data_IF_764575171583
#
_entry.id   IF_764575171583
#
_cell.length_a   1.000
_cell.length_b   1.000
_cell.length_c   1.000
_cell.angle_alpha   90.00
_cell.angle_beta   90.00
_cell.angle_gamma   90.00
#
_symmetry.space_group_name_H-M   'P 1'
#
loop_
_entity.id
_entity.type
_entity.pdbx_description
1 polymer ?
#
# COMPACT_ATOMS: atom_id res chain seq x y z
N UNK A 1 3.84 19.75 19.38
CA UNK A 1 5.50 20.03 19.27
C UNK A 1 5.35 20.78 18.49
N UNK A 2 5.94 21.96 18.08
CA UNK A 2 6.89 23.09 17.27
C UNK A 2 8.30 21.98 16.68
N UNK A 3 8.43 21.68 15.47
CA UNK A 3 9.42 20.23 14.76
C UNK A 3 10.86 21.59 15.35
N UNK A 4 11.58 21.01 16.06
CA UNK A 4 13.31 21.47 15.66
C UNK A 4 13.82 22.15 14.77
N UNK A 5 14.47 23.15 14.91
CA UNK A 5 14.57 23.96 13.55
C UNK A 5 16.02 23.07 12.69
N UNK A 6 17.26 22.75 13.37
CA UNK A 6 17.69 21.95 13.37
C UNK A 6 17.52 20.69 12.68
N UNK A 7 16.73 19.81 12.81
CA UNK A 7 16.05 18.97 12.53
C UNK A 7 15.51 19.05 10.78
N UNK A 8 14.82 20.37 10.75
CA UNK A 8 14.17 20.97 9.52
C UNK A 8 15.64 20.88 8.72
N UNK A 9 16.40 22.03 9.00
CA UNK A 9 18.05 21.88 8.26
C UNK A 9 18.65 21.14 8.24
N UNK A 10 18.84 20.30 8.85
CA UNK A 10 19.70 18.81 8.09
C UNK A 10 18.67 18.32 7.24
N UNK A 11 17.56 18.10 7.46
CA UNK A 11 16.37 16.96 6.31
C UNK A 11 16.65 18.53 5.08
N UNK A 12 16.55 19.47 4.99
CA UNK A 12 16.68 20.69 4.11
C UNK A 12 18.20 20.13 2.90
N UNK A 13 19.48 20.26 4.21
CA UNK A 13 20.79 20.00 3.46
C UNK A 13 20.92 18.71 2.71
N UNK A 14 20.14 17.54 3.44
CA UNK A 14 20.22 16.19 3.17
C UNK A 14 19.62 15.98 1.62
N UNK A 15 18.32 16.71 1.53
CA UNK A 15 17.49 16.75 0.43
C UNK A 15 18.30 17.63 -0.42
N UNK A 16 18.79 18.45 -0.56
CA UNK A 16 19.72 19.17 -1.44
C UNK A 16 20.88 18.27 -1.94
N UNK A 17 21.81 17.91 -1.01
CA UNK A 17 22.82 16.70 -1.56
C UNK A 17 22.29 15.65 -1.93
N UNK A 18 21.30 14.84 -1.62
CA UNK A 18 20.66 13.68 -2.32
C UNK A 18 19.55 14.02 -3.38
N UNK A 19 19.12 15.35 -4.00
CA UNK A 19 18.82 15.67 -4.88
C UNK A 19 18.48 14.92 -6.26
N UNK A 20 17.66 14.18 -6.89
CA UNK A 20 17.64 13.62 -8.23
C UNK A 20 16.94 14.24 -8.78
N UNK A 21 16.21 14.24 -10.18
CA UNK A 21 15.33 14.49 -10.72
C UNK A 21 14.36 13.04 -10.18
N UNK A 22 13.11 13.16 -10.33
CA UNK A 22 12.68 11.74 -10.47
C UNK A 22 12.29 11.29 -11.83
N UNK A 23 12.65 10.33 -12.62
CA UNK A 23 12.53 9.84 -13.68
C UNK A 23 11.20 9.34 -14.07
N UNK A 24 10.37 10.12 -15.33
CA UNK A 24 9.09 9.56 -15.71
C UNK A 24 9.07 7.85 -16.15
N UNK A 25 8.53 7.36 -15.72
CA UNK A 25 8.44 5.80 -16.29
C UNK A 25 7.70 5.49 -17.60
N UNK A 26 8.11 4.17 -17.99
CA UNK A 26 8.44 4.08 -19.25
C UNK A 26 7.69 2.99 -19.91
N UNK A 27 7.65 2.29 -18.74
CA UNK A 27 6.79 0.94 -18.63
C UNK A 27 5.63 0.49 -18.21
N UNK A 28 4.71 -0.53 -18.37
CA UNK A 28 3.58 -0.38 -18.41
C UNK A 28 4.01 -1.63 -17.14
N UNK A 29 3.50 -1.55 -15.55
CA UNK A 29 3.70 -1.94 -14.12
C UNK A 29 2.40 -2.38 -13.91
N UNK A 30 2.58 -3.97 -13.76
CA UNK A 30 1.55 -5.04 -12.78
C UNK A 30 1.21 -3.69 -11.45
N UNK A 31 0.09 -3.55 -11.50
CA UNK A 31 -0.50 -3.03 -10.12
C UNK A 31 -0.51 -4.18 -8.70
N UNK A 32 -1.06 -5.58 -9.30
CA UNK A 32 -0.85 -6.28 -8.50
C UNK A 32 0.54 -7.11 -7.90
N UNK A 33 1.18 -7.10 -8.79
CA UNK A 33 2.67 -7.58 -8.69
C UNK A 33 3.32 -6.05 -8.28
N UNK A 34 3.00 -5.29 -8.25
CA UNK A 34 4.12 -3.47 -7.48
C UNK A 34 3.57 -3.61 -6.15
N UNK A 35 2.28 -4.18 -5.48
CA UNK A 35 1.41 -4.11 -4.40
C UNK A 35 1.83 -5.02 -3.39
N UNK A 36 1.93 -6.19 -3.73
CA UNK A 36 2.65 -7.77 -3.73
C UNK A 36 3.96 -7.60 -3.38
N UNK A 37 4.35 -7.71 -2.00
CA UNK A 37 4.26 -8.23 -0.87
C UNK A 37 3.59 -7.47 -0.11
N UNK A 38 4.15 -6.21 0.07
CA UNK A 38 4.32 -5.57 1.12
C UNK A 38 3.10 -4.18 1.27
N UNK A 39 2.07 -4.44 0.16
CA UNK A 39 1.47 -3.27 0.26
C UNK A 39 0.05 -3.91 0.46
N UNK A 40 -0.42 -4.83 1.41
CA UNK A 40 -1.38 -4.89 1.64
C UNK A 40 -2.60 -3.69 2.18
N UNK A 41 -1.89 -2.75 2.12
CA UNK A 41 -2.98 -1.38 2.31
C UNK A 41 -3.36 -0.77 0.85
N UNK A 42 -3.11 -1.22 0.37
CA UNK A 42 -3.64 -0.88 -1.09
C UNK A 42 -4.91 -1.38 -1.44
N UNK A 43 -4.92 -2.84 -0.94
CA UNK A 43 -6.29 -3.82 -0.77
C UNK A 43 -7.30 -3.08 -0.54
N UNK A 44 -6.99 -2.77 0.90
CA UNK A 44 -7.94 -2.04 1.81
C UNK A 44 -8.43 -0.36 1.60
N UNK A 45 -7.58 -0.07 0.57
CA UNK A 45 -8.14 1.29 0.10
C UNK A 45 -9.26 0.99 -1.28
N UNK A 46 -8.63 -0.29 -1.72
CA UNK A 46 -9.31 -0.86 -3.04
C UNK A 46 -11.15 -1.13 -2.51
N UNK A 47 -11.18 -1.46 -1.74
CA UNK A 47 -12.25 -1.84 -0.73
C UNK A 47 -12.92 -0.50 -0.46
N UNK A 48 -12.56 0.40 -0.60
CA UNK A 48 -13.26 1.72 0.17
C UNK A 48 -14.04 2.10 -0.93
N UNK A 49 -12.83 1.98 -2.11
CA UNK A 49 -13.99 2.31 -3.41
C UNK A 49 -14.57 1.37 -4.03
N UNK A 50 -14.74 -0.13 -3.59
CA UNK A 50 -16.04 -0.75 -3.88
C UNK A 50 -16.64 -0.41 -2.89
N UNK A 51 -16.77 -0.30 -1.56
CA UNK A 51 -17.84 0.37 -0.77
C UNK A 51 -18.17 1.76 -1.35
N UNK A 52 -17.79 2.87 -1.76
CA UNK A 52 -18.49 3.92 -2.59
C UNK A 52 -19.51 3.26 -3.82
N UNK A 53 -19.05 2.59 -4.52
CA UNK A 53 -19.89 2.21 -5.39
C UNK A 53 -20.97 1.58 -5.53
N UNK A 54 -20.68 0.95 -4.06
CA UNK A 54 -22.06 0.00 -3.58
C UNK A 54 -23.35 1.01 -3.03
N UNK A 55 -22.29 2.05 -2.21
CA UNK A 55 -23.84 3.06 -1.74
C UNK A 55 -24.11 4.14 -2.68
N UNK A 56 -23.80 4.59 -3.53
CA UNK A 56 -24.11 5.20 -5.31
C UNK A 56 -24.86 4.19 -5.88
N UNK A 57 -24.74 3.23 -5.73
CA UNK A 57 -25.36 2.19 -6.92
C UNK A 57 -27.16 2.25 -6.27
N UNK A 58 -26.99 2.39 -4.42
CA UNK A 58 -27.75 1.88 -4.00
C UNK A 58 -28.96 3.23 -3.92
N UNK A 59 -28.37 4.26 -4.66
CA UNK A 59 -28.70 5.41 -4.27
C UNK A 59 -28.80 6.48 -3.12
N UNK A 60 -27.32 5.58 -2.35
CA UNK A 60 -27.02 6.18 -0.91
C UNK A 60 -25.93 6.82 -0.88
N UNK A 61 -25.03 7.93 -0.67
CA UNK A 61 -23.95 8.18 -1.16
C UNK A 61 -23.33 9.47 -0.10
N UNK A 62 -24.17 10.43 0.39
CA UNK A 62 -23.73 11.62 1.03
C UNK A 62 -22.42 10.97 1.50
N UNK A 63 -21.27 11.95 1.50
CA UNK A 63 -20.12 11.79 2.55
C UNK A 63 -20.63 11.27 3.97
N UNK A 64 -21.10 11.20 4.41
CA UNK A 64 -21.51 11.28 5.78
C UNK A 64 -21.93 10.28 6.24
N UNK A 65 -23.17 9.25 4.96
CA UNK A 65 -22.91 7.67 5.04
C UNK A 65 -21.94 6.83 4.83
N UNK A 66 -20.69 7.39 3.65
CA UNK A 66 -19.47 6.95 2.96
C UNK A 66 -18.70 6.54 4.43
N UNK A 67 -18.78 7.84 5.38
CA UNK A 67 -18.04 8.11 6.08
C UNK A 67 -17.98 6.96 7.12
N UNK A 68 -19.58 6.86 8.19
CA UNK A 68 -19.82 5.98 8.69
C UNK A 68 -19.94 5.02 8.16
N UNK A 69 -19.78 3.80 7.34
CA UNK A 69 -19.63 2.27 6.67
C UNK A 69 -18.39 2.44 6.67
N UNK A 70 -17.34 3.48 6.06
CA UNK A 70 -15.87 3.34 6.21
C UNK A 70 -15.56 2.76 7.34
N UNK A 71 -15.98 3.38 8.21
CA UNK A 71 -15.65 3.21 10.27
C UNK A 71 -15.86 1.93 10.62
N UNK A 72 -16.27 1.36 10.22
CA UNK A 72 -16.69 -0.41 10.29
C UNK A 72 -16.33 -1.19 9.97
N UNK A 73 -15.11 -0.67 8.72
CA UNK A 73 -14.40 -1.72 7.97
C UNK A 73 -12.95 -1.70 8.14
N UNK A 74 -12.18 -2.38 7.35
CA UNK A 74 -10.98 -2.83 7.24
C UNK A 74 -9.87 -0.88 6.62
N UNK A 75 -11.09 -0.29 6.46
CA UNK A 75 -10.13 1.27 6.26
C UNK A 75 -10.28 1.97 7.32
N UNK A 76 -11.00 1.90 8.14
CA UNK A 76 -10.45 2.39 9.19
C UNK A 76 -9.51 1.60 10.22
N UNK A 77 -9.30 0.61 10.36
CA UNK A 77 -8.09 0.09 11.01
C UNK A 77 -6.47 0.52 10.31
N UNK A 78 -6.40 0.70 8.58
CA UNK A 78 -5.95 0.83 8.12
C UNK A 78 -4.97 2.15 8.25
N UNK A 79 -6.34 3.13 8.71
CA UNK A 79 -5.87 4.63 9.00
C UNK A 79 -5.78 4.47 10.17
N UNK A 80 -5.75 4.00 11.30
CA UNK A 80 -5.04 4.18 12.59
C UNK A 80 -4.24 3.44 12.88
N UNK A 81 -3.70 1.93 11.90
CA UNK A 81 -2.72 1.27 12.60
C UNK A 81 -1.72 1.90 11.54
N UNK A 82 -1.81 2.14 10.05
CA UNK A 82 -0.43 3.01 9.08
C UNK A 82 -0.43 4.22 9.30
N UNK A 83 -2.01 4.92 8.68
CA UNK A 83 -1.72 6.27 8.38
C UNK A 83 -1.74 6.90 9.68
N UNK A 84 -1.92 7.05 10.03
CA UNK A 84 -1.79 8.07 11.57
C UNK A 84 -0.56 7.36 12.06
N UNK A 85 -0.51 6.32 12.99
CA UNK A 85 0.33 5.36 13.89
C UNK A 85 1.53 5.71 13.12
N UNK A 86 1.91 5.69 11.84
CA UNK A 86 3.13 6.03 11.20
C UNK A 86 3.68 7.64 11.06
N UNK A 87 2.39 8.37 10.49
CA UNK A 87 2.75 9.42 10.01
C UNK A 87 1.99 10.90 10.69
N UNK A 88 1.07 10.55 11.59
CA UNK A 88 0.58 11.61 12.22
C UNK A 88 0.39 10.70 13.92
N UNK A 89 1.37 10.12 14.85
CA UNK A 89 1.30 9.57 16.20
C UNK A 89 0.34 10.30 16.83
N UNK A 90 0.77 11.82 17.05
CA UNK A 90 -0.09 12.72 17.84
C UNK A 90 -1.50 12.59 17.81
N UNK A 91 -2.20 12.41 16.53
CA UNK A 91 -3.53 12.62 16.00
C UNK A 91 -4.18 11.13 17.29
N UNK A 92 -3.67 9.84 17.34
CA UNK A 92 -4.25 9.31 18.18
C UNK A 92 -4.32 9.43 19.28
N UNK A 93 -4.15 10.01 20.17
CA UNK A 93 -3.97 11.08 21.37
C UNK A 93 -5.36 12.08 21.23
N UNK A 94 -5.85 12.11 20.58
CA UNK A 94 -6.75 13.55 20.26
C UNK A 94 -8.40 12.80 19.70
N UNK A 95 -9.28 12.27 20.20
CA UNK A 95 -10.05 11.31 19.55
C UNK A 95 -10.85 12.51 18.50
N UNK A 96 -11.26 13.36 18.78
CA UNK A 96 -11.99 14.44 17.87
C UNK A 96 -10.77 15.10 16.57
N UNK A 97 -10.08 15.12 16.45
CA UNK A 97 -9.04 15.12 15.51
C UNK A 97 -8.43 14.11 15.14
N UNK A 98 -9.01 12.98 15.63
CA UNK A 98 -8.77 11.57 14.74
C UNK A 98 -10.51 11.24 14.18
N UNK A 99 -11.07 12.00 14.46
CA UNK A 99 -12.53 11.63 13.49
C UNK A 99 -12.34 12.76 12.72
N UNK A 100 -12.14 13.63 12.69
CA UNK A 100 -12.49 14.65 11.95
C UNK A 100 -11.14 14.51 10.99
N UNK A 101 -9.76 13.76 11.12
CA UNK A 101 -9.05 13.62 10.03
C UNK A 101 -9.52 12.61 9.03
N UNK A 102 -10.45 11.54 10.15
CA UNK A 102 -11.11 10.48 8.94
C UNK A 102 -11.70 10.89 8.36
N UNK A 103 -12.75 11.51 8.69
CA UNK A 103 -14.03 12.30 8.01
C UNK A 103 -13.31 12.76 6.83
N UNK A 104 -12.16 13.68 6.61
CA UNK A 104 -11.75 14.51 5.58
C UNK A 104 -10.83 13.36 4.77
N UNK A 105 -10.03 12.46 5.33
CA UNK A 105 -9.79 11.24 4.32
C UNK A 105 -10.59 10.57 3.67
N UNK A 106 -12.06 9.92 4.13
CA UNK A 106 -12.39 9.50 3.20
C UNK A 106 -13.55 10.46 2.34
N UNK A 107 -14.35 11.40 2.26
CA UNK A 107 -14.50 12.68 1.61
C UNK A 107 -13.63 12.87 0.70
N UNK A 108 -12.48 12.74 1.19
CA UNK A 108 -11.02 13.25 -0.63
C UNK A 108 -11.19 11.96 -0.86
N UNK A 109 -11.18 11.02 -0.94
CA UNK A 109 -10.79 9.67 -1.41
C UNK A 109 -12.11 9.37 -2.36
N UNK A 110 -13.41 9.51 -1.82
CA UNK A 110 -14.84 9.48 -2.88
C UNK A 110 -14.62 10.81 -3.80
N UNK A 111 -14.54 12.12 -3.30
CA UNK A 111 -14.00 12.66 -4.28
C UNK A 111 -12.84 12.67 -5.61
N UNK A 112 -11.73 11.84 -4.79
CA UNK A 112 -10.81 10.95 -6.00
C UNK A 112 -11.39 10.02 -7.04
N UNK A 113 -12.65 9.30 -6.33
CA UNK A 113 -13.22 7.94 -7.27
C UNK A 113 -14.17 9.17 -7.93
N UNK A 114 -14.58 9.99 -7.72
CA UNK A 114 -15.75 10.62 -8.35
C UNK A 114 -14.86 11.64 -9.81
N UNK A 115 -13.84 11.89 -9.80
CA UNK A 115 -12.60 12.07 -10.52
C UNK A 115 -12.59 11.16 -11.58
N UNK A 116 -12.02 10.22 -11.13
CA UNK A 116 -11.53 8.58 -11.68
C UNK A 116 -12.35 8.31 -12.62
N UNK A 117 -13.90 8.15 -11.85
CA UNK A 117 -14.21 7.44 -13.02
C UNK A 117 -15.28 8.31 -13.86
N UNK A 118 -15.46 9.95 -13.71
CA UNK A 118 -15.69 10.70 -14.76
C UNK A 118 -14.58 11.08 -15.80
N UNK A 119 -12.89 11.30 -15.55
CA UNK A 119 -11.78 11.60 -16.29
C UNK A 119 -10.63 10.37 -16.31
N UNK A 120 -10.94 9.27 -15.80
CA UNK A 120 -9.86 8.54 -15.61
C UNK A 120 -8.28 8.46 -14.82
N UNK A 121 -7.15 7.87 -14.95
CA UNK A 121 -5.90 8.45 -13.82
C UNK A 121 -5.55 10.18 -14.81
N UNK A 122 -5.41 10.51 -13.95
CA UNK A 122 -5.09 12.04 -13.87
C UNK A 122 -3.65 12.29 -13.86
N UNK A 123 -2.69 12.01 -15.07
CA UNK A 123 -1.19 12.06 -15.19
C UNK A 123 -0.65 13.39 -14.44
N UNK A 124 -1.38 14.82 -14.47
CA UNK A 124 -1.07 15.61 -13.51
C UNK A 124 -0.28 15.22 -12.25
N UNK A 125 -1.38 14.08 -11.63
CA UNK A 125 -0.91 13.67 -10.15
C UNK A 125 -0.13 12.20 -10.15
N UNK A 126 0.92 11.73 -10.95
CA UNK A 126 1.21 10.29 -10.66
C UNK A 126 1.82 9.88 -10.26
N UNK A 127 1.63 8.67 -9.16
CA UNK A 127 1.85 7.65 -8.54
C UNK A 127 4.06 8.01 -8.33
N UNK A 128 4.26 8.11 -6.97
CA UNK A 128 5.51 8.18 -7.00
C UNK A 128 5.98 7.12 -6.32
N UNK A 129 6.69 6.08 -7.59
CA UNK A 129 7.92 4.93 -6.84
C UNK A 129 9.06 5.07 -6.70
N UNK A 130 9.69 4.35 -6.00
CA UNK A 130 10.96 4.49 -5.19
C UNK A 130 12.00 3.78 -5.76
N UNK A 131 12.98 3.92 -6.31
CA UNK A 131 14.32 3.02 -6.90
C UNK A 131 14.32 2.42 -5.54
N UNK A 132 14.93 1.33 -5.95
CA UNK A 132 15.47 0.18 -4.40
C UNK A 132 16.95 -0.46 -5.15
N UNK A 133 17.86 -0.62 -4.32
CA UNK A 133 18.86 -1.71 -4.94
C UNK A 133 18.41 -2.55 -4.22
N UNK A 134 18.57 -3.62 -4.41
CA UNK A 134 18.73 -5.12 -4.74
C UNK A 134 18.81 -5.60 -2.98
N UNK A 135 17.91 -6.65 -2.49
CA UNK A 135 18.15 -6.92 -0.82
C UNK A 135 17.52 -6.10 -0.06
N UNK A 136 16.85 -4.62 -0.55
CA UNK A 136 16.77 -3.98 0.89
C UNK A 136 16.07 -4.77 1.99
N UNK A 137 16.33 -4.34 3.71
CA UNK A 137 15.41 -4.90 4.37
C UNK A 137 14.39 -3.85 4.44
N UNK A 138 12.93 -4.52 4.74
CA UNK A 138 11.98 -4.24 5.14
C UNK A 138 11.60 -3.53 6.41
N UNK A 139 11.10 -2.75 7.07
CA UNK A 139 10.64 -2.33 8.93
C UNK A 139 9.96 -3.43 9.22
N UNK A 140 9.67 -4.53 8.67
CA UNK A 140 9.58 -6.08 9.35
C UNK A 140 10.51 -7.06 9.35
N UNK A 141 11.64 -6.68 8.75
CA UNK A 141 12.89 -7.68 8.58
C UNK A 141 12.22 -8.70 7.21
N UNK A 142 11.95 -8.82 6.61
CA UNK A 142 12.03 -9.32 5.41
C UNK A 142 12.73 -8.58 4.58
N UNK A 143 13.73 -9.69 3.31
CA UNK A 143 14.65 -9.00 2.41
C UNK A 143 13.34 -9.02 1.19
N UNK A 144 13.70 -8.12 0.26
CA UNK A 144 13.05 -7.96 -1.41
C UNK A 144 13.96 -7.64 -2.19
N UNK A 145 13.91 -8.58 -3.30
CA UNK A 145 15.22 -7.79 -4.06
C UNK A 145 13.86 -7.45 -5.52
N UNK A 146 13.17 -6.13 -5.11
CA UNK A 146 12.85 -5.44 -6.40
C UNK A 146 13.53 -4.32 -6.61
N UNK A 147 13.35 -3.71 -7.86
CA UNK A 147 13.95 -2.93 -8.21
C UNK A 147 12.67 -1.27 -8.64
N UNK A 148 11.84 -1.39 -7.75
CA UNK A 148 10.93 -0.20 -7.87
C UNK A 148 10.12 -0.51 -6.59
N UNK A 149 9.39 0.25 -5.60
CA UNK A 149 8.39 0.19 -4.71
C UNK A 149 7.30 1.46 -4.41
N UNK A 150 6.66 1.11 -4.48
CA UNK A 150 5.35 2.39 -3.50
C UNK A 150 5.46 3.19 -2.73
N UNK A 151 5.93 4.42 -3.29
CA UNK A 151 6.07 5.46 -2.41
C UNK A 151 5.56 6.24 -1.98
N UNK A 152 4.30 6.90 -3.01
CA UNK A 152 3.12 7.48 -2.85
C UNK A 152 2.54 7.48 -3.82
N UNK A 153 1.12 7.29 -3.44
CA UNK A 153 -0.07 7.10 -4.85
C UNK A 153 -0.95 5.98 -4.36
N UNK A 154 -1.31 5.54 -3.16
CA UNK A 154 -1.57 4.40 -2.50
C UNK A 154 -3.09 4.72 -3.23
N UNK A 155 -3.77 5.45 -2.90
CA UNK A 155 -5.26 5.71 -3.14
C UNK A 155 -4.94 5.87 -4.86
N UNK A 156 -4.29 6.21 -5.72
CA UNK A 156 -4.34 6.32 -7.44
C UNK A 156 -4.19 4.80 -7.68
N UNK A 157 -3.08 3.93 -6.67
CA UNK A 157 -3.19 2.46 -7.49
C UNK A 157 -4.40 1.55 -6.90
N UNK A 158 -4.87 2.03 -5.54
CA UNK A 158 -6.29 1.35 -5.33
C UNK A 158 -7.14 1.56 -6.67
N UNK A 159 -7.51 2.85 -7.35
CA UNK A 159 -8.36 3.03 -8.15
C UNK A 159 -7.75 1.91 -8.97
N UNK A 160 -6.55 2.29 -9.74
CA UNK A 160 -5.67 1.32 -10.66
C UNK A 160 -6.57 0.05 -10.80
N UNK A 161 -5.89 -0.85 -10.02
CA UNK A 161 -6.36 -2.27 -8.99
C UNK A 161 -7.68 -2.61 -8.82
N UNK A 162 -8.80 -2.06 -8.70
CA UNK A 162 -9.97 -1.86 -8.37
C UNK A 162 -11.01 -2.00 -10.17
N UNK A 163 -9.94 -0.93 -11.29
CA UNK A 163 -10.58 -1.00 -12.17
C UNK A 163 -9.91 -2.25 -13.38
N UNK A 164 -8.73 -2.84 -12.92
CA UNK A 164 -7.83 -4.08 -13.58
C UNK A 164 -6.92 -3.43 -14.45
N UNK A 165 -6.23 -1.80 -14.04
CA UNK A 165 -5.86 -1.29 -14.97
C UNK A 165 -4.09 -1.81 -14.11
N UNK A 166 -3.72 -2.06 -15.44
CA UNK A 166 -2.05 -1.37 -14.83
C UNK A 166 -1.72 -0.18 -14.64
N UNK A 167 -0.52 -0.15 -13.86
CA UNK A 167 0.09 1.39 -13.54
C UNK A 167 1.20 1.52 -15.64
N UNK A 168 0.28 2.79 -16.06
CA UNK A 168 0.49 2.98 -17.80
C UNK A 168 1.99 3.67 -17.48
N UNK A 169 2.52 3.82 -18.73
CA UNK A 169 3.88 4.77 -19.16
C UNK A 169 3.26 6.15 -18.93
N UNK A 170 3.91 7.07 -18.18
CA UNK A 170 3.78 8.48 -17.61
C UNK A 170 2.74 8.52 -16.49
N UNK A 171 1.94 7.32 -15.83
CA UNK A 171 1.28 7.36 -14.67
C UNK A 171 2.00 7.29 -13.51
N UNK A 172 3.41 7.33 -13.84
CA UNK A 172 4.47 7.26 -12.35
C UNK A 172 5.88 8.09 -12.56
N UNK A 173 6.06 8.63 -11.23
CA UNK A 173 7.66 9.18 -10.93
C UNK A 173 8.39 7.78 -10.10
N UNK A 174 9.69 7.35 -10.64
CA UNK A 174 10.45 7.18 -9.91
C UNK A 174 11.59 8.33 -9.08
N UNK A 175 11.75 7.77 -7.67
CA UNK A 175 12.35 8.73 -6.53
C UNK A 175 13.83 8.11 -6.93
N UNK A 176 14.74 8.67 -7.50
CA UNK A 176 15.82 7.53 -7.14
C UNK A 176 16.75 7.39 -5.73
N UNK A 177 15.77 9.02 -4.70
CA UNK A 177 16.70 9.18 -3.37
C UNK A 177 17.30 7.62 -2.37
N UNK A 178 18.19 7.26 -2.14
CA UNK A 178 18.58 6.06 -1.49
C UNK A 178 17.34 6.11 -0.31
N UNK A 179 17.36 4.57 0.15
CA UNK A 179 16.74 4.18 1.23
C UNK A 179 16.66 3.18 1.82
N UNK A 180 16.89 3.32 3.20
CA UNK A 180 17.53 2.50 4.18
C UNK A 180 16.81 1.19 4.32
N UNK A 181 15.05 1.69 3.96
CA UNK A 181 14.64 0.46 4.37
C UNK A 181 13.15 0.54 3.92
N UNK A 182 12.53 -0.54 3.42
CA UNK A 182 11.33 -0.67 2.67
C UNK A 182 10.17 -0.54 3.83
N UNK A 183 9.03 -0.15 3.74
CA UNK A 183 8.08 -0.45 4.47
C UNK A 183 6.78 -1.63 4.25
N UNK A 184 6.63 -2.58 4.95
CA UNK A 184 6.07 -3.04 5.23
C UNK A 184 4.94 -3.26 5.76
N UNK A 185 3.84 -2.35 4.80
CA UNK A 185 2.19 -2.31 5.62
C UNK A 185 1.62 -3.91 5.77
N UNK A 186 2.19 -4.51 5.05
CA UNK A 186 0.77 -5.84 5.19
C UNK A 186 2.01 -6.44 6.01
N UNK A 187 3.04 -6.81 7.02
CA UNK A 187 3.12 -6.76 8.30
C UNK A 187 2.43 -5.94 9.32
N UNK A 188 2.06 -4.90 8.88
CA UNK A 188 1.26 -4.05 10.32
C UNK A 188 0.01 -4.42 10.08
N UNK A 189 -0.42 -5.29 9.23
CA UNK A 189 -2.16 -5.20 8.96
C UNK A 189 -2.84 -6.10 9.03
N UNK A 190 -1.97 -7.67 8.84
CA UNK A 190 -2.38 -8.75 9.10
C UNK A 190 -3.06 -9.50 10.65
N UNK A 191 -2.57 -8.77 11.32
CA UNK A 191 -2.88 -9.21 12.72
C UNK A 191 -4.02 -8.11 12.79
N UNK A 192 -4.26 -6.57 12.67
CA UNK A 192 -5.50 -5.90 13.52
C UNK A 192 -6.33 -6.10 12.11
N UNK A 193 -6.22 -6.77 10.80
CA UNK A 193 -7.30 -6.93 10.32
C UNK A 193 -7.83 -7.91 10.18
N UNK A 194 -7.18 -9.18 11.49
CA UNK A 194 -7.45 -10.85 11.07
C UNK A 194 -7.68 -11.52 10.10
N UNK A 195 -6.67 -11.46 9.05
CA UNK A 195 -6.59 -11.67 8.05
C UNK A 195 -6.15 -13.62 7.86
N UNK A 196 -6.82 -13.87 7.20
CA UNK A 196 -6.74 -15.73 7.43
C UNK A 196 -5.63 -16.03 6.58
N UNK A 197 -4.87 -16.81 6.50
CA UNK A 197 -3.96 -17.78 6.03
C UNK A 197 -3.79 -17.31 4.53
N UNK A 198 -5.65 -18.30 3.91
CA UNK A 198 -5.84 -17.74 2.75
C UNK A 198 -6.14 -16.66 2.18
N UNK A 199 -6.19 -15.92 2.71
CA UNK A 199 -6.34 -14.63 2.09
C UNK A 199 -4.93 -13.24 1.98
N UNK A 200 -4.11 -14.13 3.22
CA UNK A 200 -3.21 -13.72 2.76
C UNK A 200 -2.21 -14.22 1.76
N UNK A 201 -1.91 -15.40 1.55
CA UNK A 201 -1.70 -16.69 0.68
C UNK A 201 -1.92 -15.42 -0.32
N UNK A 202 -3.69 -15.67 -0.82
CA UNK A 202 -3.76 -15.07 -2.03
C UNK A 202 -3.10 -13.90 -2.33
N UNK A 203 -3.57 -12.94 -1.26
CA UNK A 203 -2.19 -11.59 -1.79
C UNK A 203 -1.16 -11.66 -2.36
N UNK A 204 0.12 -12.73 -1.61
CA UNK A 204 0.93 -12.91 -1.94
C UNK A 204 1.08 -13.38 -3.15
N UNK A 205 0.03 -14.36 -3.71
CA UNK A 205 0.18 -15.24 -5.10
C UNK A 205 0.50 -13.69 -6.17
N UNK A 206 -0.66 -13.12 -6.10
CA UNK A 206 -0.60 -12.28 -7.12
C UNK A 206 1.09 -11.33 -7.25
N UNK A 207 1.71 -11.23 -6.48
CA UNK A 207 3.61 -10.66 -6.55
C UNK A 207 4.34 -11.87 -6.82
N UNK A 208 4.05 -13.03 -6.82
CA UNK A 208 4.28 -14.32 -7.22
C UNK A 208 4.35 -15.32 -8.34
N UNK A 209 3.41 -14.44 -9.34
CA UNK A 209 2.98 -14.97 -10.60
C UNK A 209 2.17 -16.53 -10.14
N UNK A 210 1.53 -16.46 -8.94
CA UNK A 210 0.97 -17.27 -9.03
C UNK A 210 -0.53 -17.17 -8.73
N UNK A 211 -0.84 -15.73 -9.46
CA UNK A 211 -2.53 -15.43 -9.69
C UNK A 211 -3.17 -15.85 -10.61
N UNK A 212 -4.66 -16.64 -10.51
CA UNK A 212 -5.32 -17.27 -10.58
C UNK A 212 -5.07 -18.78 -10.97
N UNK A 213 -4.00 -19.17 -9.66
CA UNK A 213 -3.95 -20.69 -9.59
C UNK A 213 -5.05 -21.11 -8.62
N UNK A 214 -6.10 -21.93 -8.75
CA UNK A 214 -7.17 -21.72 -7.69
C UNK A 214 -7.01 -22.54 -6.73
N UNK A 215 -5.69 -23.20 -6.54
CA UNK A 215 -5.11 -24.19 -5.28
C UNK A 215 -4.97 -23.30 -4.65
N UNK A 216 -3.73 -21.85 -4.37
CA UNK A 216 -2.64 -21.36 -3.57
C UNK A 216 -3.98 -21.08 -2.67
N UNK A 217 -3.88 -21.74 -1.60
CA UNK A 217 -4.66 -20.92 -0.44
C UNK A 217 -3.91 -21.39 1.02
N UNK A 218 -2.67 -21.40 0.84
CA UNK A 218 -2.00 -22.14 2.45
C UNK A 218 -0.36 -21.86 2.03
N UNK A 219 0.66 -21.48 2.82
CA UNK A 219 1.99 -20.90 2.55
C UNK A 219 2.78 -22.01 2.01
N UNK A 220 2.47 -22.98 1.75
CA UNK A 220 3.33 -24.12 1.42
C UNK A 220 3.33 -24.94 0.03
N UNK A 221 1.54 -24.73 -0.80
CA UNK A 221 1.75 -24.68 -2.34
C UNK A 221 2.05 -23.29 -2.76
N UNK A 222 2.35 -22.40 -2.30
CA UNK A 222 2.63 -20.85 -2.65
C UNK A 222 4.14 -21.16 -3.20
N UNK A 223 4.98 -21.38 -1.75
CA UNK A 223 6.39 -22.08 -1.32
C UNK A 223 6.80 -22.81 -3.18
N UNK A 224 5.65 -23.70 -2.84
CA UNK A 224 6.44 -25.17 -3.76
C UNK A 224 5.82 -24.76 -5.14
N UNK A 225 4.90 -23.87 -5.65
CA UNK A 225 4.77 -23.21 -7.16
C UNK A 225 5.92 -21.96 -7.33
N UNK A 226 6.40 -21.19 -6.48
CA UNK A 226 7.43 -20.74 -6.34
C UNK A 226 8.71 -21.04 -6.65
N UNK A 227 9.17 -22.18 -5.95
CA UNK A 227 10.47 -23.44 -5.89
C UNK A 227 9.76 -23.68 -7.63
N UNK A 228 8.94 -24.04 -8.40
CA UNK A 228 8.93 -25.07 -9.43
C UNK A 228 9.19 -24.00 -10.50
N UNK A 229 8.31 -22.74 -10.29
CA UNK A 229 8.13 -21.69 -11.39
C UNK A 229 9.00 -20.56 -11.41
N UNK A 230 9.54 -20.00 -10.36
CA UNK A 230 10.60 -19.11 -9.89
C UNK A 230 11.42 -18.97 -8.93
N UNK A 231 12.41 -20.23 -9.15
CA UNK A 231 13.17 -20.68 -7.99
C UNK A 231 13.88 -19.80 -7.56
N UNK A 232 14.82 -18.46 -8.68
CA UNK A 232 15.19 -16.95 -7.72
C UNK A 232 14.78 -16.18 -7.05
N UNK A 233 13.21 -16.11 -6.71
CA UNK A 233 12.96 -15.53 -5.82
C UNK A 233 12.02 -16.59 -4.52
N UNK A 234 12.42 -17.65 -4.54
CA UNK A 234 12.61 -18.39 -3.50
C UNK A 234 12.46 -17.73 -1.90
N UNK A 235 13.93 -17.50 -1.92
CA UNK A 235 14.51 -16.82 -0.86
C UNK A 235 13.72 -15.17 -0.32
N UNK A 236 13.54 -14.40 -1.33
CA UNK A 236 12.35 -13.53 -1.05
C UNK A 236 10.84 -13.98 -0.48
N UNK A 237 10.40 -15.06 -0.98
CA UNK A 237 9.33 -15.14 -0.54
C UNK A 237 9.43 -16.08 1.20
N UNK A 238 10.61 -16.69 1.27
CA UNK A 238 10.69 -17.47 2.69
C UNK A 238 10.26 -16.28 3.74
N UNK A 239 11.31 -15.09 3.19
CA UNK A 239 12.06 -14.74 4.12
C UNK A 239 10.88 -13.70 4.23
N UNK A 240 9.60 -13.12 3.50
CA UNK A 240 8.22 -12.55 3.30
C UNK A 240 7.56 -13.26 4.57
N UNK A 241 7.00 -14.56 4.19
CA UNK A 241 6.88 -15.04 4.88
C UNK A 241 6.96 -15.22 6.61
N UNK A 242 8.21 -15.25 6.39
CA UNK A 242 9.00 -15.34 8.12
C UNK A 242 8.77 -13.92 9.15
N UNK A 243 8.70 -12.93 7.77
CA UNK A 243 8.88 -11.77 8.51
C UNK A 243 7.14 -11.44 8.95
N UNK A 244 6.95 -11.96 8.04
CA UNK A 244 4.97 -11.20 8.25
C UNK A 244 3.96 -12.20 9.40
N UNK A 245 4.73 -13.38 9.42
CA UNK A 245 4.47 -14.97 10.82
C UNK A 245 4.74 -13.83 11.74
N UNK A 246 5.37 -13.48 11.84
CA UNK A 246 6.30 -12.78 13.34
C UNK A 246 5.64 -11.67 13.69
N UNK A 247 4.99 -11.03 12.71
CA UNK A 247 4.59 -9.97 12.81
C UNK A 247 3.10 -9.89 13.53
N UNK A 248 2.63 -11.03 13.10
CA UNK A 248 0.90 -11.44 13.14
C UNK A 248 1.22 -12.12 14.82
N UNK A 249 1.95 -12.84 14.87
CA UNK A 249 2.15 -13.54 16.54
C UNK A 249 2.69 -12.38 17.34
N UNK A 250 3.21 -10.99 17.08
CA UNK A 250 3.24 -10.21 18.01
C UNK A 250 2.27 -8.91 17.99
N UNK A 251 0.82 -9.29 17.30
CA UNK A 251 -0.29 -8.62 17.10
C UNK A 251 -1.35 -9.51 17.66
N UNK A 252 -1.60 -10.50 17.97
CA UNK A 252 -2.51 -11.53 18.77
C UNK A 252 -2.06 -11.50 20.00
#
# INVERSE_FOLDING_TARGET
>A
MKRSPVATLRRTARRAATWRPKTTGRESLSVAELVSPLRYDVLVRAGLFALVEQQRAAGRGSDAEIVAAAREGAYAVWFEKVAMARFRPWVLQDRDLFEAQFAERVTRSVALWDSFRSGGFDTRHPVTLRGARSGLPTDSGAVVDRRVHVGDGGHRLALLLASGQDLAPGFYRVDHRPMGRLIDNTATLIGPLGLSEAEHVAFLAQGYGAAGVDEVTDAETLVDHVRTHSPGRLAELTSVLAAQRRAAERAA
#
